data_IF_844661324526
#
_entry.id   IF_844661324526
#
_cell.length_a   1.000
_cell.length_b   1.000
_cell.length_c   1.000
_cell.angle_alpha   90.00
_cell.angle_beta   90.00
_cell.angle_gamma   90.00
#
_symmetry.space_group_name_H-M   'P 1'
#
loop_
_entity.id
_entity.type
_entity.pdbx_description
1 polymer ?
#
# COMPACT_ATOMS: atom_id res chain seq x y z
N UNK A 1 -2.94 4.00 -28.58
CA UNK A 1 -2.22 3.06 -28.01
C UNK A 1 -2.59 2.55 -26.80
N UNK A 2 -2.18 1.40 -26.33
CA UNK A 2 -2.69 0.76 -25.65
C UNK A 2 -2.01 0.99 -24.08
N UNK A 3 -2.28 1.05 -22.70
CA UNK A 3 -1.71 1.03 -21.60
C UNK A 3 -2.04 0.02 -20.98
N UNK A 4 -0.65 -1.15 -20.38
CA UNK A 4 -1.10 -2.00 -19.24
C UNK A 4 -0.77 -1.60 -18.12
N UNK A 5 -1.64 -1.96 -16.83
CA UNK A 5 -1.33 -1.40 -16.39
C UNK A 5 -1.69 -3.29 -14.71
N UNK A 6 -1.01 -2.71 -13.93
CA UNK A 6 -1.17 -3.42 -13.29
C UNK A 6 -2.35 -3.45 -12.79
N UNK A 7 -3.24 -4.79 -12.06
CA UNK A 7 -4.59 -4.34 -11.74
C UNK A 7 -4.79 -4.38 -10.10
N UNK A 8 -4.80 -2.76 -10.31
CA UNK A 8 -4.58 -1.55 -9.31
C UNK A 8 -5.82 -1.31 -8.68
N UNK A 9 -5.88 -0.89 -7.54
CA UNK A 9 -7.53 -1.16 -6.88
C UNK A 9 -7.44 -0.11 -5.57
N UNK A 10 -8.31 0.55 -4.76
CA UNK A 10 -7.97 0.97 -4.23
C UNK A 10 -8.74 0.36 -2.90
N UNK A 11 -7.57 0.48 -1.67
CA UNK A 11 -7.90 -0.41 -0.63
C UNK A 11 -7.75 0.31 1.00
N UNK A 12 -8.60 0.26 1.68
CA UNK A 12 -8.62 0.80 3.14
C UNK A 12 -7.73 -0.14 4.01
N UNK A 13 -6.69 0.60 4.77
CA UNK A 13 -5.83 -0.37 5.78
C UNK A 13 -6.39 0.23 7.20
N UNK A 14 -6.21 -0.60 8.32
CA UNK A 14 -5.92 0.40 9.25
C UNK A 14 -4.63 0.33 10.09
N UNK A 15 -4.08 1.30 10.38
CA UNK A 15 -2.84 1.35 10.79
C UNK A 15 -2.95 1.62 12.20
N UNK A 16 -2.20 1.00 13.10
CA UNK A 16 -2.48 0.70 14.71
C UNK A 16 -1.54 1.74 15.33
N UNK A 17 -0.02 2.03 14.64
CA UNK A 17 0.42 2.92 14.95
C UNK A 17 -0.22 4.42 15.04
N UNK A 18 -0.97 4.66 13.97
CA UNK A 18 -1.24 6.21 13.49
C UNK A 18 -3.05 5.90 13.90
N UNK A 19 -3.58 5.01 14.52
CA UNK A 19 -5.12 4.97 14.78
C UNK A 19 -5.96 5.14 13.88
N UNK A 20 -5.46 5.64 13.04
CA UNK A 20 -6.59 5.43 11.63
C UNK A 20 -6.50 4.52 10.63
N UNK A 21 -7.55 4.76 9.71
CA UNK A 21 -7.62 4.05 8.38
C UNK A 21 -6.87 4.98 7.02
N UNK A 22 -6.09 4.24 6.74
CA UNK A 22 -5.67 4.85 5.11
C UNK A 22 -5.53 4.23 4.33
N UNK A 23 -5.82 5.01 2.93
CA UNK A 23 -6.55 4.53 1.81
C UNK A 23 -4.99 4.53 0.75
N UNK A 24 -5.12 3.46 0.09
CA UNK A 24 -4.32 3.12 -0.31
C UNK A 24 -4.54 2.82 -1.82
N UNK A 25 -3.84 3.16 -2.85
CA UNK A 25 -4.19 2.27 -4.67
C UNK A 25 -3.14 1.50 -4.55
N UNK A 26 -3.13 0.02 -4.55
CA UNK A 26 -2.59 -0.88 -4.51
C UNK A 26 -2.59 -2.19 -5.25
N UNK A 27 -1.64 -2.87 -5.82
CA UNK A 27 -1.98 -3.78 -6.99
C UNK A 27 -2.25 -5.36 -5.67
N UNK A 28 -2.82 -6.78 -6.71
CA UNK A 28 -2.85 -7.77 -5.86
C UNK A 28 -1.06 -7.94 -5.31
N UNK A 29 0.24 -8.27 -6.31
CA UNK A 29 1.19 -8.53 -5.70
C UNK A 29 1.55 -7.21 -4.02
N UNK A 30 0.84 -5.74 -4.31
CA UNK A 30 1.15 -5.30 -2.83
C UNK A 30 0.17 -5.63 -1.93
N UNK A 31 -0.14 -6.58 -1.98
CA UNK A 31 -1.70 -6.33 -0.96
C UNK A 31 -0.65 -7.75 -0.33
N UNK A 32 -0.03 -8.95 -1.19
CA UNK A 32 0.78 -9.82 -0.42
C UNK A 32 1.98 -9.50 0.54
N UNK A 33 2.38 -8.36 -0.41
CA UNK A 33 3.40 -7.43 0.11
C UNK A 33 3.25 -7.43 1.43
N UNK A 34 2.21 -6.47 1.61
CA UNK A 34 1.51 -6.06 3.11
C UNK A 34 1.04 -6.98 3.83
N UNK A 35 0.48 -8.11 3.57
CA UNK A 35 0.65 -9.54 4.75
C UNK A 35 1.75 -10.30 5.21
N UNK A 36 2.68 -10.16 4.14
CA UNK A 36 4.05 -10.82 4.40
C UNK A 36 4.83 -9.92 5.71
N UNK A 37 4.96 -8.70 5.20
CA UNK A 37 5.94 -8.08 6.06
C UNK A 37 5.19 -7.05 6.66
N UNK A 38 4.11 -6.91 6.87
CA UNK A 38 2.94 -5.67 7.74
C UNK A 38 3.09 -4.30 7.67
N UNK A 39 1.66 -3.62 7.67
CA UNK A 39 1.40 -2.36 6.78
C UNK A 39 2.26 -1.62 7.43
N UNK A 40 3.01 -1.45 8.77
CA UNK A 40 3.64 -0.39 8.96
C UNK A 40 5.13 -0.27 8.03
N UNK A 41 6.08 -1.23 8.63
CA UNK A 41 6.96 -1.48 7.54
C UNK A 41 6.68 -0.85 6.13
N UNK A 42 5.71 -0.90 5.48
CA UNK A 42 5.75 -0.71 4.03
C UNK A 42 5.68 1.02 3.88
N UNK A 43 4.60 1.20 4.94
CA UNK A 43 4.57 2.77 5.14
C UNK A 43 5.78 3.35 5.53
N UNK A 44 6.68 2.72 6.21
CA UNK A 44 7.94 3.29 6.29
C UNK A 44 8.78 3.48 5.31
N UNK A 45 9.18 2.66 4.03
CA UNK A 45 9.89 2.42 3.08
C UNK A 45 9.00 3.15 1.90
N UNK A 46 7.40 3.24 2.20
CA UNK A 46 6.92 4.15 1.28
C UNK A 46 7.11 6.32 1.73
N UNK A 47 7.07 6.30 2.75
CA UNK A 47 7.61 7.45 3.27
C UNK A 47 9.22 7.69 2.73
N UNK A 48 9.76 6.96 3.20
CA UNK A 48 11.67 6.69 3.45
C UNK A 48 11.64 7.53 1.37
N UNK A 49 10.83 6.59 0.88
CA UNK A 49 11.16 6.90 -0.57
C UNK A 49 10.43 8.23 -1.50
N UNK A 50 9.31 9.55 -0.64
CA UNK A 50 8.47 10.62 -0.36
C UNK A 50 6.99 10.36 -1.19
N UNK A 51 7.00 9.06 -0.73
CA UNK A 51 5.53 8.48 -1.87
C UNK A 51 4.36 8.51 -0.89
N UNK A 52 3.89 9.54 -0.13
CA UNK A 52 3.06 9.79 0.57
C UNK A 52 1.71 11.02 0.21
#
# INVERSE_FOLDING_TARGET
KRRFLPNLQYRRFWVESENRWVRLRISNAGLRLIDKKGIDTVLADLRARGQA
#
